data_IF_722124102620
#
_entry.id   IF_722124102620
#
_cell.length_a   1.000
_cell.length_b   1.000
_cell.length_c   1.000
_cell.angle_alpha   90.00
_cell.angle_beta   90.00
_cell.angle_gamma   90.00
#
_symmetry.space_group_name_H-M   'P 1'
#
loop_
_entity.id
_entity.type
_entity.pdbx_description
1 polymer ?
#
# COMPACT_ATOMS: atom_id res chain seq x y z
N UNK A 1 30.15 -18.32 14.49
CA UNK A 1 29.83 -17.32 13.74
C UNK A 1 28.30 -17.29 12.88
N UNK A 2 27.65 -16.89 13.80
CA UNK A 2 26.03 -17.06 13.08
C UNK A 2 25.52 -16.77 11.96
N UNK A 3 25.28 -18.02 11.25
CA UNK A 3 25.03 -17.77 9.58
C UNK A 3 24.03 -17.33 9.25
N UNK A 4 23.47 -15.89 9.96
CA UNK A 4 22.81 -15.18 9.92
C UNK A 4 22.54 -14.80 8.23
N UNK A 5 23.25 -14.34 7.63
CA UNK A 5 23.29 -14.06 6.61
C UNK A 5 22.70 -16.00 5.75
N UNK A 6 22.60 -16.58 5.71
CA UNK A 6 22.20 -17.83 4.95
C UNK A 6 20.48 -18.04 5.64
N UNK A 7 20.52 -17.77 6.89
CA UNK A 7 18.81 -17.48 7.22
C UNK A 7 18.30 -17.03 6.75
N UNK A 8 18.81 -15.48 6.66
CA UNK A 8 18.15 -14.24 5.24
C UNK A 8 18.31 -14.54 3.80
N UNK A 9 19.33 -15.09 3.41
CA UNK A 9 18.66 -15.80 2.24
C UNK A 9 18.06 -17.02 1.85
N UNK A 10 17.78 -18.19 2.95
CA UNK A 10 16.83 -18.86 3.26
C UNK A 10 15.28 -18.01 2.79
N UNK A 11 14.97 -16.81 3.64
CA UNK A 11 13.94 -16.16 4.19
C UNK A 11 13.55 -15.36 3.13
N UNK A 12 14.73 -14.75 1.87
CA UNK A 12 14.70 -14.51 1.16
C UNK A 12 13.83 -15.32 -0.38
N UNK A 13 14.71 -16.60 -0.39
CA UNK A 13 14.03 -17.89 -1.46
C UNK A 13 12.77 -18.42 -1.20
N UNK A 14 12.29 -18.12 0.51
CA UNK A 14 11.16 -18.81 0.52
C UNK A 14 10.23 -17.48 -0.12
N UNK A 15 9.55 -18.47 -1.36
CA UNK A 15 8.53 -17.59 -1.98
C UNK A 15 7.24 -18.11 -1.37
N UNK A 16 6.25 -16.69 -1.60
CA UNK A 16 4.97 -16.90 -0.73
C UNK A 16 4.06 -18.39 -1.75
N UNK A 17 3.68 -19.41 -0.73
CA UNK A 17 3.26 -20.69 -0.80
C UNK A 17 1.85 -19.85 -1.94
N UNK A 18 2.46 -20.92 -3.01
CA UNK A 18 0.88 -20.53 -4.10
C UNK A 18 -0.03 -22.41 -3.94
N UNK A 19 -0.97 -22.17 -3.18
CA UNK A 19 -1.82 -23.07 -2.85
C UNK A 19 -2.12 -23.71 -4.29
N UNK A 20 -2.52 -25.15 -4.21
CA UNK A 20 -2.84 -25.95 -5.49
C UNK A 20 -4.18 -25.64 -5.23
N UNK A 21 -5.10 -25.59 -5.04
CA UNK A 21 -6.50 -24.62 -4.83
C UNK A 21 -6.95 -23.46 -4.39
N UNK A 22 -6.67 -22.50 -5.31
CA UNK A 22 -6.93 -21.03 -5.25
C UNK A 22 -8.31 -20.99 -4.80
N UNK A 23 -8.98 -20.55 -3.52
CA UNK A 23 -10.25 -21.01 -3.05
C UNK A 23 -11.15 -19.29 -3.56
N UNK A 24 -10.12 -18.58 -3.86
CA UNK A 24 -11.12 -17.39 -3.75
C UNK A 24 -10.18 -16.60 -5.22
N UNK A 25 -10.27 -16.69 -6.45
CA UNK A 25 -9.71 -15.70 -7.91
C UNK A 25 -10.35 -14.69 -7.53
N UNK A 26 -11.33 -14.23 -6.99
CA UNK A 26 -12.06 -13.32 -7.64
C UNK A 26 -11.72 -12.04 -6.67
N UNK A 27 -11.43 -12.70 -4.86
CA UNK A 27 -10.83 -11.48 -3.97
C UNK A 27 -9.23 -10.91 -4.58
N UNK A 28 -8.38 -12.28 -5.44
CA UNK A 28 -7.09 -11.89 -6.00
C UNK A 28 -7.05 -10.97 -7.02
N UNK A 29 -7.97 -11.19 -8.02
CA UNK A 29 -8.71 -10.26 -9.05
C UNK A 29 -8.92 -8.57 -8.62
N UNK A 30 -9.55 -8.71 -8.04
CA UNK A 30 -9.88 -7.52 -7.45
C UNK A 30 -8.46 -6.54 -6.74
N UNK A 31 -7.98 -7.70 -6.34
CA UNK A 31 -6.63 -7.09 -4.65
C UNK A 31 -5.38 -6.12 -5.90
N UNK A 32 -5.76 -6.98 -7.31
CA UNK A 32 -5.09 -6.62 -8.13
C UNK A 32 -5.17 -5.59 -8.99
N UNK A 33 -6.34 -5.19 -9.27
CA UNK A 33 -7.40 -4.26 -9.80
C UNK A 33 -7.11 -2.70 -8.86
N UNK A 34 -6.93 -3.03 -7.58
CA UNK A 34 -6.71 -2.25 -6.68
C UNK A 34 -5.71 -1.62 -6.89
N UNK A 35 -4.27 -2.64 -6.31
CA UNK A 35 -3.13 -2.02 -6.89
C UNK A 35 -2.88 -1.84 -8.27
N UNK A 36 -3.13 -1.53 -9.57
CA UNK A 36 -2.97 -1.25 -10.31
C UNK A 36 -3.94 0.10 -10.22
N UNK A 37 -5.15 0.37 -9.97
CA UNK A 37 -5.84 1.52 -9.83
C UNK A 37 -5.01 2.82 -9.19
N UNK A 38 -4.43 1.96 -8.35
CA UNK A 38 -3.65 2.99 -7.37
C UNK A 38 -2.53 3.45 -8.26
N UNK A 39 -1.58 2.29 -9.06
CA UNK A 39 -0.57 2.91 -9.65
C UNK A 39 -0.39 3.65 -11.20
N UNK A 40 -1.78 3.84 -11.06
CA UNK A 40 -2.13 4.13 -12.75
C UNK A 40 -2.45 6.08 -11.82
N UNK A 41 -3.41 6.06 -10.76
CA UNK A 41 -3.51 7.52 -10.20
C UNK A 41 -2.63 8.12 -10.21
N UNK A 42 -1.49 7.21 -9.25
CA UNK A 42 -0.24 7.72 -8.85
C UNK A 42 0.76 8.77 -10.27
N UNK A 43 0.37 7.65 -11.19
CA UNK A 43 1.72 8.26 -12.38
C UNK A 43 0.86 9.48 -13.25
N UNK A 44 -1.26 8.88 -13.14
CA UNK A 44 -1.08 10.49 -13.66
C UNK A 44 -1.60 11.74 -13.03
N UNK A 45 -1.76 11.57 -11.78
CA UNK A 45 -1.32 12.59 -10.50
C UNK A 45 0.07 13.38 -10.98
N UNK A 46 1.18 12.61 -11.36
CA UNK A 46 2.56 13.17 -11.59
C UNK A 46 2.86 14.02 -12.73
N UNK A 47 1.88 12.90 -14.24
CA UNK A 47 2.02 13.38 -15.23
C UNK A 47 0.60 15.10 -15.20
N UNK A 48 0.17 14.70 -14.32
CA UNK A 48 -1.07 16.18 -14.61
C UNK A 48 -0.66 17.24 -14.01
N UNK A 49 0.64 17.15 -12.80
CA UNK A 49 1.54 17.82 -11.84
C UNK A 49 2.58 18.76 -12.96
N UNK A 50 3.17 17.70 -13.65
CA UNK A 50 3.85 18.12 -14.95
C UNK A 50 3.44 19.47 -15.41
N UNK A 51 2.40 18.89 -15.86
CA UNK A 51 1.30 19.86 -17.39
C UNK A 51 1.25 21.12 -16.46
N UNK A 52 0.63 20.87 -14.88
CA UNK A 52 0.58 22.43 -14.34
C UNK A 52 1.48 23.17 -14.22
N UNK A 53 2.63 22.49 -13.66
CA UNK A 53 4.07 23.69 -13.52
C UNK A 53 4.33 24.11 -14.78
N UNK A 54 4.76 23.09 -16.17
CA UNK A 54 4.63 24.06 -16.98
C UNK A 54 4.06 25.06 -18.21
N UNK A 55 2.44 24.73 -17.78
CA UNK A 55 1.63 25.37 -18.17
C UNK A 55 0.77 26.38 -17.67
N UNK A 56 1.05 26.35 -16.35
CA UNK A 56 0.01 27.14 -15.69
C UNK A 56 0.69 28.39 -15.37
N UNK A 57 2.10 28.61 -15.01
CA UNK A 57 2.97 29.99 -14.55
C UNK A 57 3.47 30.55 -15.94
N UNK A 58 3.15 30.35 -17.28
CA UNK A 58 3.33 30.49 -18.68
C UNK A 58 2.45 31.27 -19.25
N UNK A 59 1.03 30.81 -18.67
CA UNK A 59 -0.19 31.42 -19.43
C UNK A 59 0.01 31.02 -20.57
N UNK A 60 0.55 30.04 -21.32
CA UNK A 60 0.85 29.30 -22.92
C UNK A 60 -0.88 28.86 -22.85
N UNK A 61 -1.65 29.11 -23.24
CA UNK A 61 -3.27 28.80 -23.47
C UNK A 61 -2.73 27.85 -24.86
N UNK A 62 -2.49 26.58 -24.85
CA UNK A 62 -2.30 25.61 -25.51
C UNK A 62 -3.93 24.79 -25.68
N UNK A 63 -4.32 24.77 -26.20
CA UNK A 63 -5.74 23.53 -26.45
C UNK A 63 -5.62 22.79 -26.21
N UNK A 64 -4.36 22.21 -25.86
CA UNK A 64 -3.08 20.58 -26.65
C UNK A 64 -3.27 20.26 -25.29
N UNK A 65 -2.66 21.36 -24.39
CA UNK A 65 -2.08 20.86 -22.94
C UNK A 65 -3.87 21.01 -21.90
N UNK A 66 -4.60 21.54 -22.32
CA UNK A 66 -5.98 21.79 -21.81
C UNK A 66 -6.75 20.72 -21.87
N UNK A 67 -6.36 19.85 -23.12
CA UNK A 67 -7.00 18.52 -23.27
C UNK A 67 -6.35 17.41 -22.92
N UNK A 68 -5.27 18.00 -22.50
CA UNK A 68 -4.56 16.60 -22.27
C UNK A 68 -4.68 16.74 -20.43
N UNK A 69 -4.41 17.66 -19.91
CA UNK A 69 -5.02 18.05 -18.57
C UNK A 69 -6.27 17.12 -18.05
N UNK A 70 -7.05 17.55 -18.82
CA UNK A 70 -8.67 16.85 -18.85
C UNK A 70 -8.76 15.35 -18.84
N UNK A 71 -7.86 14.93 -20.10
CA UNK A 71 -7.93 13.34 -20.34
C UNK A 71 -6.86 12.69 -18.70
N UNK A 72 -6.05 12.96 -18.45
CA UNK A 72 -5.38 12.79 -17.31
C UNK A 72 -6.49 13.09 -15.66
N UNK A 73 -7.17 14.24 -15.87
CA UNK A 73 -8.12 14.17 -14.69
C UNK A 73 -9.01 13.06 -14.94
N UNK A 74 -9.97 12.39 -16.01
CA UNK A 74 -10.89 11.96 -16.01
C UNK A 74 -10.68 10.38 -15.90
N UNK A 75 -8.93 9.97 -16.24
CA UNK A 75 -8.59 8.82 -15.79
C UNK A 75 -8.34 8.63 -14.37
N UNK A 76 -7.40 9.84 -13.31
CA UNK A 76 -7.51 9.77 -12.10
C UNK A 76 -8.83 9.59 -11.62
N UNK A 77 -10.06 10.20 -12.04
CA UNK A 77 -11.52 10.21 -11.35
C UNK A 77 -11.89 8.48 -11.38
N UNK A 78 -12.17 8.20 -12.76
CA UNK A 78 -12.48 6.54 -13.10
C UNK A 78 -11.50 5.40 -12.13
N UNK A 79 -9.74 6.07 -12.17
CA UNK A 79 -9.21 4.78 -11.29
C UNK A 79 -8.83 5.13 -9.92
N UNK A 80 -9.76 6.56 -9.38
CA UNK A 80 -9.75 6.51 -8.43
C UNK A 80 -10.89 6.00 -7.55
N UNK A 81 -12.10 5.77 -8.13
CA UNK A 81 -13.50 5.05 -7.84
C UNK A 81 -13.22 3.83 -7.60
N UNK A 82 -12.53 3.29 -8.98
CA UNK A 82 -12.34 1.88 -8.96
C UNK A 82 -11.49 1.50 -7.70
N UNK A 83 -10.69 2.28 -7.28
CA UNK A 83 -9.67 1.68 -5.91
C UNK A 83 -10.45 1.83 -4.56
N UNK A 84 -11.32 2.81 -4.43
CA UNK A 84 -12.31 2.84 -3.51
C UNK A 84 -13.39 2.00 -3.26
N UNK A 85 -14.02 1.39 -4.42
CA UNK A 85 -14.92 0.73 -4.83
C UNK A 85 -14.36 -1.15 -3.93
N UNK A 86 -12.86 -1.25 -4.35
CA UNK A 86 -12.81 -2.30 -4.12
C UNK A 86 -12.90 -3.18 -2.49
N UNK A 87 -12.41 -2.49 -1.68
CA UNK A 87 -12.86 -2.66 -0.51
C UNK A 87 -14.16 -2.59 -0.29
N UNK A 88 -14.96 -2.42 -0.85
CA UNK A 88 -16.78 -2.08 -0.56
C UNK A 88 -17.35 -3.50 -0.81
N UNK A 89 -16.78 -4.00 -2.58
CA UNK A 89 -17.12 -5.08 -2.57
C UNK A 89 -16.63 -6.37 -2.02
N UNK A 90 -15.34 -6.23 -1.38
CA UNK A 90 -14.71 -7.47 -0.78
C UNK A 90 -15.53 -7.39 0.32
N UNK A 91 -15.60 -6.33 1.17
CA UNK A 91 -16.64 -6.49 2.36
C UNK A 91 -17.95 -6.85 2.61
N UNK A 92 -18.81 -6.88 1.25
CA UNK A 92 -20.14 -7.20 1.52
C UNK A 92 -19.85 -8.85 1.02
N UNK A 93 -19.06 -9.32 0.45
CA UNK A 93 -18.37 -10.68 -0.18
C UNK A 93 -17.94 -11.19 1.60
N UNK A 94 -17.03 -10.53 2.01
CA UNK A 94 -17.23 -11.15 3.05
C UNK A 94 -18.09 -11.40 4.11
N UNK A 95 -19.07 -10.35 4.30
CA UNK A 95 -20.16 -10.92 5.46
C UNK A 95 -21.10 -12.07 5.10
N UNK A 96 -21.35 -12.03 3.78
CA UNK A 96 -22.02 -13.19 3.11
C UNK A 96 -21.46 -14.41 3.26
N UNK A 97 -19.71 -14.21 2.94
CA UNK A 97 -19.46 -15.71 2.88
C UNK A 97 -18.62 -15.72 4.42
N UNK A 98 -18.70 -15.10 5.50
CA UNK A 98 -18.02 -14.83 6.43
C UNK A 98 -17.11 -16.40 7.27
N UNK A 99 -18.10 -17.52 7.45
CA UNK A 99 -17.64 -18.89 8.14
C UNK A 99 -16.70 -19.32 6.94
N UNK A 100 -17.15 -20.03 6.09
CA UNK A 100 -16.69 -20.04 4.55
C UNK A 100 -15.29 -19.40 3.83
N UNK A 101 -14.60 -18.00 4.33
CA UNK A 101 -13.89 -17.88 4.08
C UNK A 101 -12.90 -17.17 5.37
N UNK A 102 -13.30 -17.39 6.09
CA UNK A 102 -12.33 -17.40 7.60
C UNK A 102 -12.06 -18.95 7.52
N UNK A 103 -12.63 -19.53 7.36
CA UNK A 103 -11.91 -21.18 7.75
C UNK A 103 -10.82 -21.30 6.57
N UNK A 104 -11.03 -21.33 5.26
CA UNK A 104 -9.97 -21.11 4.60
C UNK A 104 -8.68 -20.35 4.38
N UNK A 105 -9.06 -19.12 4.82
CA UNK A 105 -8.16 -18.08 4.82
C UNK A 105 -6.68 -18.85 5.78
N UNK A 106 -7.79 -19.13 7.22
CA UNK A 106 -6.82 -20.12 7.98
C UNK A 106 -6.20 -20.73 7.96
N UNK A 107 -6.70 -21.94 6.90
CA UNK A 107 -6.40 -23.38 6.63
C UNK A 107 -5.02 -22.76 5.72
N UNK A 108 -5.32 -21.57 4.87
CA UNK A 108 -3.72 -21.40 3.73
C UNK A 108 -3.00 -20.74 4.62
N UNK A 109 -2.85 -19.75 5.54
CA UNK A 109 -2.34 -19.13 6.56
C UNK A 109 -1.19 -20.18 7.15
N UNK A 110 -1.90 -21.46 7.71
CA UNK A 110 -1.15 -22.36 8.18
C UNK A 110 -0.35 -23.47 7.67
N UNK A 111 -1.21 -23.74 6.25
CA UNK A 111 -0.10 -24.38 5.58
C UNK A 111 1.00 -23.68 5.26
N UNK A 112 1.20 -22.70 4.61
CA UNK A 112 2.15 -21.41 4.13
C UNK A 112 3.26 -21.37 4.87
N UNK A 113 3.10 -21.21 6.41
CA UNK A 113 3.41 -20.59 7.95
C UNK A 113 4.07 -22.34 8.37
N UNK A 114 3.47 -23.11 7.84
CA UNK A 114 4.14 -24.89 8.01
C UNK A 114 5.39 -24.65 7.13
N UNK A 115 4.95 -24.71 5.53
CA UNK A 115 5.95 -24.60 5.08
C UNK A 115 7.31 -23.71 4.96
N UNK A 116 7.51 -22.69 5.61
CA UNK A 116 8.19 -21.65 6.04
C UNK A 116 8.81 -21.94 7.45
N UNK A 117 8.65 -22.95 8.63
CA UNK A 117 8.48 -22.90 9.23
C UNK A 117 9.89 -24.50 9.09
N UNK A 118 8.92 -25.38 8.49
CA UNK A 118 10.39 -26.51 7.40
C UNK A 118 11.31 -26.00 7.16
N UNK A 119 11.33 -24.61 6.49
CA UNK A 119 12.77 -24.39 5.96
C UNK A 119 13.64 -23.68 6.85
N UNK A 120 13.51 -23.27 8.30
CA UNK A 120 13.86 -22.51 9.21
C UNK A 120 14.41 -23.97 10.27
N UNK A 121 14.07 -25.15 10.29
CA UNK A 121 13.88 -26.38 11.12
C UNK A 121 15.92 -26.50 11.26
N UNK A 122 16.33 -26.56 10.15
CA UNK A 122 17.53 -27.23 9.83
C UNK A 122 18.85 -26.01 10.78
N UNK A 123 17.94 -24.51 11.07
CA UNK A 123 18.76 -23.64 12.13
C UNK A 123 19.24 -23.86 13.71
N UNK A 124 19.97 -23.71 13.67
CA UNK A 124 20.18 -24.07 15.43
C UNK A 124 19.22 -23.62 16.46
N UNK A 125 18.85 -23.40 17.40
CA UNK A 125 17.95 -22.67 18.25
C UNK A 125 18.41 -21.27 18.79
N UNK A 126 19.78 -21.44 19.24
CA UNK A 126 20.36 -20.07 19.31
C UNK A 126 20.84 -18.92 17.86
N UNK A 127 20.58 -19.53 16.72
CA UNK A 127 20.66 -18.95 15.72
C UNK A 127 19.09 -18.30 15.06
N UNK A 128 18.28 -18.71 15.40
CA UNK A 128 17.20 -18.56 15.34
C UNK A 128 16.31 -17.67 16.33
N UNK A 129 17.04 -17.58 17.32
CA UNK A 129 16.65 -16.71 18.77
C UNK A 129 17.60 -15.02 18.27
N UNK A 130 18.57 -15.01 18.11
CA UNK A 130 19.51 -14.21 17.47
C UNK A 130 18.82 -13.36 16.71
N UNK A 131 18.20 -13.96 15.57
CA UNK A 131 17.33 -13.09 14.07
C UNK A 131 16.14 -12.94 15.11
N UNK A 132 15.37 -13.62 15.64
CA UNK A 132 14.39 -13.04 16.42
C UNK A 132 13.95 -11.70 17.18
N UNK A 133 15.40 -11.47 17.80
CA UNK A 133 15.66 -10.63 18.82
C UNK A 133 15.91 -9.40 17.63
N UNK A 134 16.89 -9.86 17.10
CA UNK A 134 17.45 -8.64 15.76
C UNK A 134 16.17 -8.04 15.00
N UNK A 135 14.87 -8.71 14.82
CA UNK A 135 13.69 -8.07 14.08
C UNK A 135 13.15 -7.46 15.31
N UNK A 136 12.69 -7.76 16.58
CA UNK A 136 11.99 -7.28 17.21
C UNK A 136 12.38 -5.79 17.75
N UNK A 137 13.80 -5.72 17.90
CA UNK A 137 14.14 -4.74 18.12
C UNK A 137 14.20 -3.06 16.78
N UNK A 138 13.91 -4.15 15.57
CA UNK A 138 13.76 -3.35 14.30
C UNK A 138 12.34 -2.69 14.39
N UNK A 139 11.55 -3.54 14.89
CA UNK A 139 9.90 -3.24 14.61
C UNK A 139 8.96 -2.11 15.09
N UNK A 140 9.43 -1.54 16.78
CA UNK A 140 9.49 0.04 16.96
C UNK A 140 9.91 0.65 16.43
N UNK A 141 11.28 0.82 15.98
CA UNK A 141 11.92 1.92 15.16
C UNK A 141 10.98 2.11 13.79
N UNK A 142 10.38 1.08 13.12
CA UNK A 142 9.69 1.44 12.01
C UNK A 142 8.28 1.63 12.43
N UNK A 143 7.54 1.12 13.46
CA UNK A 143 6.43 1.29 14.17
C UNK A 143 6.31 2.90 14.52
N UNK A 144 7.33 3.55 14.84
CA UNK A 144 7.39 5.10 15.05
C UNK A 144 7.57 5.78 13.82
N UNK A 145 8.21 5.48 12.56
CA UNK A 145 7.54 5.98 11.70
C UNK A 145 6.66 6.15 10.82
N UNK A 146 5.40 5.24 11.21
CA UNK A 146 4.25 5.19 10.48
C UNK A 146 3.33 5.85 11.05
N UNK A 147 2.65 7.02 10.35
CA UNK A 147 1.55 8.39 10.98
C UNK A 147 0.21 7.63 11.00
N UNK A 148 -0.26 7.96 12.46
CA UNK A 148 -1.76 7.83 13.02
C UNK A 148 -2.57 7.79 11.64
N UNK A 149 -2.80 8.75 11.00
CA UNK A 149 -3.09 9.21 9.91
C UNK A 149 -2.76 8.76 8.14
N UNK A 150 -3.40 8.23 7.52
CA UNK A 150 -2.52 7.87 6.30
C UNK A 150 -2.81 6.62 5.96
N UNK A 151 -3.00 6.25 4.32
CA UNK A 151 -3.01 4.93 3.52
C UNK A 151 -3.44 5.43 2.58
N UNK A 152 -3.71 4.52 1.72
CA UNK A 152 -3.81 4.56 0.20
C UNK A 152 -5.32 5.10 -0.29
N UNK A 153 -6.53 4.77 0.62
CA UNK A 153 -7.41 5.78 0.29
C UNK A 153 -7.50 7.41 0.57
N UNK A 154 -6.71 7.35 1.64
CA UNK A 154 -6.46 9.09 1.80
C UNK A 154 -5.89 9.61 0.76
N UNK A 155 -4.33 9.02 0.07
CA UNK A 155 -3.70 9.20 -0.86
C UNK A 155 -4.39 9.19 -2.09
N UNK A 156 -5.54 8.46 -2.57
CA UNK A 156 -6.45 8.84 -3.35
C UNK A 156 -7.35 9.91 -3.49
N UNK A 157 -8.34 10.06 -2.44
CA UNK A 157 -9.01 11.61 -1.69
C UNK A 157 -8.24 12.63 -2.20
N UNK A 158 -6.81 13.08 -1.90
CA UNK A 158 -5.76 13.53 -1.70
C UNK A 158 -5.52 14.53 -3.50
N UNK A 159 -5.06 13.24 -4.14
CA UNK A 159 -5.00 12.92 -5.55
C UNK A 159 -6.18 13.44 -6.23
N UNK A 160 -7.60 13.15 -6.02
CA UNK A 160 -8.98 13.53 -6.65
C UNK A 160 -8.96 15.10 -6.35
N UNK A 161 -8.54 15.38 -5.35
CA UNK A 161 -8.65 16.83 -4.93
C UNK A 161 -7.77 17.65 -5.64
N UNK A 162 -6.62 17.25 -5.58
CA UNK A 162 -5.59 17.64 -6.11
C UNK A 162 -5.77 17.97 -7.35
N UNK A 163 -5.80 16.71 -8.02
CA UNK A 163 -6.15 16.57 -9.57
C UNK A 163 -7.53 17.94 -10.59
N UNK A 164 -8.30 17.58 -9.46
CA UNK A 164 -9.53 19.03 -9.72
C UNK A 164 -8.71 20.63 -9.76
N UNK A 165 -8.01 20.68 -8.22
CA UNK A 165 -7.39 21.80 -8.78
C UNK A 165 -6.31 22.24 -9.49
N UNK A 166 -5.62 21.14 -9.94
CA UNK A 166 -4.66 21.22 -11.13
C UNK A 166 -5.21 21.66 -12.38
N UNK A 167 -6.78 21.26 -12.86
CA UNK A 167 -7.25 21.68 -13.66
C UNK A 167 -7.75 23.34 -13.83
N UNK A 168 -8.14 23.36 -12.87
CA UNK A 168 -8.66 24.69 -12.55
C UNK A 168 -7.86 25.67 -13.03
N UNK A 169 -6.16 25.58 -12.71
CA UNK A 169 -4.97 26.26 -13.14
C UNK A 169 -4.91 26.35 -14.48
N UNK A 170 -4.90 24.92 -14.89
CA UNK A 170 -4.36 24.90 -16.54
C UNK A 170 -5.72 25.47 -17.11
N UNK A 171 -6.95 25.51 -17.05
CA UNK A 171 -7.93 26.52 -17.45
C UNK A 171 -7.36 28.16 -16.91
N UNK A 172 -6.58 28.42 -16.72
CA UNK A 172 -6.34 29.77 -16.44
C UNK A 172 -7.50 30.52 -15.60
N UNK A 173 -8.20 30.01 -14.54
CA UNK A 173 -8.97 29.93 -13.53
C UNK A 173 -7.97 29.94 -12.49
N UNK A 174 -7.98 31.30 -11.03
CA UNK A 174 -7.39 30.94 -10.19
C UNK A 174 -7.82 29.68 -9.01
N UNK A 175 -7.22 29.28 -8.56
CA UNK A 175 -7.73 28.94 -7.32
C UNK A 175 -8.72 28.96 -5.87
N UNK A 176 -8.48 30.81 -6.56
CA UNK A 176 -9.82 31.03 -5.49
C UNK A 176 -11.16 31.48 -5.74
N UNK A 177 -11.91 30.76 -4.66
CA UNK A 177 -13.39 30.26 -4.97
C UNK A 177 -13.71 29.15 -4.94
N UNK A 178 -12.76 27.76 -4.98
CA UNK A 178 -13.35 26.69 -5.09
C UNK A 178 -13.54 25.87 -3.73
N UNK A 179 -13.30 26.40 -2.74
CA UNK A 179 -13.96 25.86 -1.69
C UNK A 179 -14.44 26.99 -0.16
N UNK A 180 -12.97 27.55 0.12
CA UNK A 180 -13.65 28.39 1.33
C UNK A 180 -13.59 30.00 0.96
N UNK A 181 -12.64 30.70 0.07
CA UNK A 181 -12.12 31.44 -0.81
C UNK A 181 -10.65 31.89 -0.95
N UNK A 182 -10.12 33.05 -1.11
CA UNK A 182 -8.72 32.78 -1.83
C UNK A 182 -7.77 32.28 -0.70
N UNK A 183 -7.22 32.48 0.20
CA UNK A 183 -6.62 32.16 1.51
C UNK A 183 -6.81 31.19 1.61
N UNK A 184 -8.37 30.54 1.70
CA UNK A 184 -8.97 28.95 2.50
C UNK A 184 -8.37 28.04 1.07
N UNK A 185 -8.49 28.48 -0.04
CA UNK A 185 -8.27 27.48 -0.59
C UNK A 185 -6.61 26.91 -1.08
N UNK A 186 -6.00 27.74 -1.02
CA UNK A 186 -4.45 28.06 -1.22
C UNK A 186 -4.01 27.02 0.45
N UNK A 187 -4.66 27.28 1.31
CA UNK A 187 -4.44 26.40 2.89
C UNK A 187 -4.78 25.04 1.97
N UNK A 188 -6.38 24.20 1.88
CA UNK A 188 -6.37 23.37 1.46
C UNK A 188 -5.68 22.90 0.24
N UNK A 189 -5.64 23.05 -0.59
CA UNK A 189 -4.33 22.42 -1.37
C UNK A 189 -3.17 22.24 -0.72
N UNK A 190 -2.33 23.28 0.04
CA UNK A 190 -1.39 22.51 0.60
C UNK A 190 -1.24 21.60 1.83
N UNK A 191 -2.58 21.81 2.33
CA UNK A 191 -3.18 20.70 3.57
C UNK A 191 -3.09 18.96 2.78
N UNK A 192 -3.31 19.56 1.56
CA UNK A 192 -4.07 17.81 0.74
C UNK A 192 -2.70 17.51 0.03
N UNK A 193 -1.42 17.97 -0.32
CA UNK A 193 -0.27 17.82 -0.82
C UNK A 193 0.23 17.04 0.54
N UNK A 194 0.43 17.94 2.09
CA UNK A 194 0.40 17.16 3.01
C UNK A 194 0.00 15.80 3.39
N UNK A 195 -1.01 15.52 2.90
CA UNK A 195 -1.68 14.35 3.63
C UNK A 195 -1.06 13.37 2.25
N UNK A 196 -1.27 13.90 1.27
CA UNK A 196 -0.86 12.75 -0.04
C UNK A 196 0.66 12.16 0.55
N UNK A 197 1.83 13.66 0.96
CA UNK A 197 2.91 13.08 1.25
C UNK A 197 2.96 11.79 2.01
N UNK A 198 2.24 12.26 3.46
CA UNK A 198 2.54 11.27 4.61
C UNK A 198 1.44 10.14 4.14
N UNK A 199 0.50 9.82 3.72
CA UNK A 199 -0.34 8.58 3.19
C UNK A 199 0.63 8.06 2.28
N UNK A 200 1.64 8.43 1.29
CA UNK A 200 2.44 7.81 0.64
C UNK A 200 2.92 6.93 1.97
N UNK A 201 4.44 7.47 2.41
CA UNK A 201 4.80 7.26 3.47
C UNK A 201 4.51 5.89 4.30
N UNK A 202 3.24 6.54 4.48
CA UNK A 202 2.43 5.78 5.81
C UNK A 202 2.25 4.32 5.03
N UNK A 203 1.88 4.37 4.04
CA UNK A 203 1.94 2.80 2.83
C UNK A 203 3.25 1.86 3.06
N UNK A 204 4.20 2.69 2.74
CA UNK A 204 5.71 2.19 2.44
C UNK A 204 5.82 1.30 3.89
N UNK A 205 5.92 2.29 5.49
CA UNK A 205 6.44 1.57 6.17
C UNK A 205 5.36 0.61 6.84
N UNK A 206 4.28 0.70 6.66
CA UNK A 206 2.98 -0.17 6.95
C UNK A 206 3.45 -1.72 6.21
N UNK A 207 3.35 -1.40 5.23
CA UNK A 207 3.86 -2.84 4.19
C UNK A 207 5.26 -3.82 4.76
N UNK A 208 6.15 -2.96 4.94
CA UNK A 208 7.90 -2.96 5.78
C UNK A 208 7.47 -4.27 7.14
N UNK A 209 6.41 -2.48 8.25
CA UNK A 209 6.24 -2.98 9.30
C UNK A 209 5.36 -4.74 9.17
N UNK A 210 4.21 -5.11 8.58
CA UNK A 210 3.96 -5.91 8.25
C UNK A 210 4.87 -7.50 7.67
N UNK A 211 5.69 -7.06 6.88
CA UNK A 211 6.64 -7.86 6.60
C UNK A 211 7.21 -8.52 7.44
N UNK A 212 7.52 -7.78 8.14
CA UNK A 212 8.74 -8.01 9.36
C UNK A 212 7.76 -8.58 10.79
N UNK A 213 6.80 -8.26 10.51
CA UNK A 213 6.26 -8.74 11.98
C UNK A 213 5.79 -10.20 11.81
N UNK A 214 5.25 -10.90 10.30
CA UNK A 214 5.26 -12.05 9.52
C UNK A 214 6.24 -12.66 10.01
N UNK A 215 7.42 -12.03 9.73
CA UNK A 215 8.83 -12.80 9.64
C UNK A 215 8.68 -13.49 11.00
N UNK A 216 8.92 -12.07 11.80
CA UNK A 216 9.06 -12.93 13.22
C UNK A 216 8.49 -13.47 13.90
N UNK A 217 6.78 -13.92 13.56
CA UNK A 217 5.95 -14.93 13.85
C UNK A 217 5.84 -16.14 13.43
N UNK A 218 6.63 -16.72 12.31
CA UNK A 218 7.30 -17.17 12.25
C UNK A 218 8.55 -18.61 12.86
N UNK A 219 9.73 -16.94 12.57
CA UNK A 219 10.70 -17.67 13.61
C UNK A 219 10.37 -18.06 14.46
N UNK A 220 9.75 -17.58 15.92
CA UNK A 220 8.68 -17.27 16.95
C UNK A 220 8.36 -18.78 16.71
N UNK A 221 7.49 -19.72 16.02
CA UNK A 221 6.82 -20.61 15.91
C UNK A 221 7.93 -21.71 15.62
N UNK A 222 8.89 -21.34 14.61
CA UNK A 222 9.82 -22.37 14.70
C UNK A 222 11.08 -22.77 16.05
N UNK A 223 10.66 -21.21 16.53
CA UNK A 223 11.68 -21.74 17.52
C UNK A 223 10.72 -22.65 19.18
N UNK A 224 9.68 -22.22 19.09
CA UNK A 224 8.68 -22.79 20.00
C UNK A 224 8.54 -24.55 19.79
N UNK A 225 8.47 -24.66 17.90
CA UNK A 225 8.52 -26.08 17.92
C UNK A 225 9.68 -27.02 18.24
N UNK A 226 10.88 -26.19 17.95
CA UNK A 226 12.44 -26.60 18.14
C UNK A 226 12.53 -26.86 20.04
N UNK A 227 12.11 -26.17 20.87
CA UNK A 227 12.30 -26.16 22.07
C UNK A 227 11.46 -28.21 22.27
N UNK A 228 10.29 -27.98 22.11
CA UNK A 228 9.39 -28.71 22.25
C UNK A 228 9.58 -30.16 22.21
N UNK A 229 10.57 -30.32 21.20
CA UNK A 229 11.02 -31.43 20.46
C UNK A 229 12.55 -31.70 20.67
N UNK A 230 13.18 -30.84 21.36
CA UNK A 230 14.55 -31.46 21.92
C UNK A 230 14.31 -30.81 23.43
#
# INVERSE_FOLDING_TARGET
MYRVNHIMRTINEMSSYTPHMKVNRIAERLSKVQKISFCISVISFFLLAIITLTYGPFNTKSNLSFISALSLYFINVIMGVTYLSVPVINTIKYIYNFKGEVVNELIYDIDSDEQHIEALLPYSLEELTYVSNCIQVRIPKIKSKCFLWGGGKTAIISILCLSYSAICIVNGGSIDGIFVGETGDKIIVAIMFFILYTSLMNMFFKQKLLYLQNLKMIIDMTIKIKRNFT
#
